data_IF_346296312809
#
_entry.id   IF_346296312809
#
_cell.length_a   1.000
_cell.length_b   1.000
_cell.length_c   1.000
_cell.angle_alpha   90.00
_cell.angle_beta   90.00
_cell.angle_gamma   90.00
#
_symmetry.space_group_name_H-M   'P 1'
#
loop_
_entity.id
_entity.type
_entity.pdbx_description
1 polymer ?
#
# COMPACT_ATOMS: atom_id res chain seq x y z
N UNK A 1 15.39 12.90 -7.80
CA UNK A 1 14.45 11.80 -6.84
C UNK A 1 14.05 11.84 -5.61
N UNK A 2 12.80 11.81 -5.83
CA UNK A 2 11.56 11.86 -3.73
C UNK A 2 11.69 10.62 -4.06
N UNK A 3 11.12 9.83 -4.79
CA UNK A 3 10.60 8.28 -4.79
C UNK A 3 11.37 7.30 -5.75
N UNK A 4 11.50 5.98 -5.15
CA UNK A 4 11.14 5.81 -3.75
C UNK A 4 11.53 6.10 -2.91
N UNK A 5 10.73 6.37 -1.72
CA UNK A 5 11.59 7.18 -0.17
C UNK A 5 12.32 5.71 0.34
N UNK A 6 13.08 5.53 0.95
CA UNK A 6 13.92 4.91 1.58
C UNK A 6 12.91 4.01 2.58
N UNK A 7 11.80 4.78 3.05
CA UNK A 7 10.88 4.02 4.17
C UNK A 7 10.07 2.39 3.63
N UNK A 8 10.18 3.08 1.76
CA UNK A 8 9.28 2.00 0.71
C UNK A 8 10.19 1.19 0.20
N UNK A 9 11.26 2.10 -0.69
CA UNK A 9 12.10 1.27 -1.48
C UNK A 9 13.64 0.61 -0.61
N UNK A 10 14.18 0.98 0.68
CA UNK A 10 15.23 0.58 1.24
C UNK A 10 16.19 1.65 0.98
N UNK A 11 17.14 1.34 2.09
CA UNK A 11 18.63 1.90 1.77
C UNK A 11 19.40 1.29 2.04
N UNK A 12 20.54 1.05 0.72
CA UNK A 12 20.89 1.28 0.04
C UNK A 12 19.70 1.45 -1.36
N UNK A 13 18.95 2.39 -2.33
CA UNK A 13 17.38 2.03 -3.33
C UNK A 13 17.96 1.13 -3.88
N UNK A 14 18.84 1.10 -5.08
CA UNK A 14 19.21 0.48 -5.59
C UNK A 14 19.08 -1.01 -5.38
N UNK A 15 19.86 -1.23 -4.21
CA UNK A 15 19.70 -2.89 -3.15
C UNK A 15 18.35 -3.11 -2.78
N UNK A 16 17.83 -2.46 -2.41
CA UNK A 16 16.18 -2.57 -1.54
C UNK A 16 15.40 -2.73 -3.00
N UNK A 17 15.61 -2.09 -3.78
CA UNK A 17 14.70 -2.15 -5.25
C UNK A 17 14.75 -3.76 -6.06
N UNK A 18 15.87 -4.00 -6.23
CA UNK A 18 16.75 -5.66 -6.66
C UNK A 18 15.78 -6.47 -5.42
N UNK A 19 16.17 -6.12 -3.82
CA UNK A 19 15.23 -7.46 -3.02
C UNK A 19 14.14 -7.84 -3.31
N UNK A 20 13.50 -7.03 -3.09
CA UNK A 20 11.86 -6.58 -3.65
C UNK A 20 11.48 -7.11 -4.56
N UNK A 21 12.20 -6.74 -6.08
CA UNK A 21 11.78 -7.67 -7.20
C UNK A 21 12.04 -9.06 -7.22
N UNK A 22 12.82 -9.47 -6.49
CA UNK A 22 13.39 -10.40 -6.57
C UNK A 22 12.37 -11.88 -5.47
N UNK A 23 11.44 -10.86 -4.43
CA UNK A 23 11.20 -11.72 -3.47
C UNK A 23 9.48 -11.19 -3.43
N UNK A 24 8.78 -10.18 -4.25
CA UNK A 24 7.61 -10.33 -4.23
C UNK A 24 6.91 -10.74 -5.52
N UNK A 25 6.30 -12.01 -5.21
CA UNK A 25 5.84 -12.47 -6.68
C UNK A 25 4.36 -11.92 -7.25
N UNK A 26 4.33 -10.65 -6.93
CA UNK A 26 3.39 -9.60 -7.34
C UNK A 26 3.87 -8.63 -8.01
N UNK A 27 2.92 -7.54 -8.53
CA UNK A 27 3.34 -6.20 -8.82
C UNK A 27 2.25 -5.74 -7.54
N UNK A 28 3.16 -4.79 -7.38
CA UNK A 28 2.50 -3.29 -6.39
C UNK A 28 1.71 -2.71 -6.70
N UNK A 29 1.59 -2.13 -7.60
CA UNK A 29 0.70 -1.72 -8.71
C UNK A 29 0.52 -0.30 -7.68
N UNK A 30 -0.57 0.16 -7.31
CA UNK A 30 -0.34 1.70 -6.81
C UNK A 30 0.48 1.37 -5.67
N UNK A 31 0.42 0.47 -4.95
CA UNK A 31 0.97 0.25 -3.22
C UNK A 31 2.39 1.10 -3.87
N UNK A 32 2.71 1.90 -2.49
CA UNK A 32 3.80 2.59 -2.34
C UNK A 32 4.17 3.83 -3.26
N UNK A 33 3.29 3.70 -4.56
CA UNK A 33 3.58 4.48 -4.88
C UNK A 33 2.88 6.36 -5.17
N UNK A 34 3.73 7.25 -5.32
CA UNK A 34 2.93 8.69 -5.13
C UNK A 34 1.79 9.08 -5.39
N UNK A 35 0.54 9.54 -5.10
CA UNK A 35 -0.27 10.04 -5.22
C UNK A 35 -0.91 11.43 -4.95
N UNK A 36 -1.46 11.82 -5.18
CA UNK A 36 -2.17 13.51 -5.12
C UNK A 36 -2.30 14.08 -6.63
N UNK A 37 -2.78 15.50 -5.89
CA UNK A 37 -2.59 16.50 -6.76
C UNK A 37 -1.44 17.41 -7.67
N UNK A 38 -1.18 17.54 -8.59
CA UNK A 38 -0.42 18.51 -9.54
C UNK A 38 -1.10 19.51 -10.39
N UNK A 39 -0.84 21.20 -10.19
CA UNK A 39 -1.35 22.11 -10.85
C UNK A 39 -0.10 23.28 -10.94
N UNK A 40 -0.56 24.47 -11.63
CA UNK A 40 0.30 25.04 -12.27
C UNK A 40 0.70 26.44 -11.24
N UNK A 41 0.23 25.71 -10.11
CA UNK A 41 0.53 26.81 -8.50
C UNK A 41 1.08 25.68 -7.81
N UNK A 42 1.58 24.71 -8.24
CA UNK A 42 2.51 23.15 -6.88
C UNK A 42 1.18 22.26 -7.14
N UNK A 43 2.04 20.99 -5.96
CA UNK A 43 1.21 20.18 -5.99
C UNK A 43 1.74 19.55 -4.54
N UNK A 44 0.82 18.67 -4.20
CA UNK A 44 0.92 17.74 -3.22
C UNK A 44 0.68 16.01 -3.50
N UNK A 45 2.29 15.27 -2.81
CA UNK A 45 1.80 14.25 -3.32
C UNK A 45 2.21 13.47 -2.24
N UNK A 46 1.38 12.53 -1.56
CA UNK A 46 1.55 11.55 -0.47
C UNK A 46 2.36 9.99 -0.91
N UNK A 47 2.72 9.12 -0.24
CA UNK A 47 2.61 7.72 -0.76
C UNK A 47 1.73 7.07 -0.45
N UNK A 48 1.60 6.36 -1.42
CA UNK A 48 -0.03 5.67 -1.36
C UNK A 48 0.26 4.27 -0.58
N UNK A 49 0.40 4.66 0.56
CA UNK A 49 0.35 3.27 2.00
C UNK A 49 -0.95 3.52 2.68
N UNK A 50 -1.37 2.64 3.33
CA UNK A 50 -2.54 2.07 4.47
C UNK A 50 -4.18 2.81 3.13
N UNK A 51 -3.56 2.08 2.19
CA UNK A 51 -5.09 2.08 0.98
C UNK A 51 -5.33 0.49 0.45
N UNK A 52 -6.27 1.00 -0.42
CA UNK A 52 -6.28 -0.36 -1.40
C UNK A 52 -6.90 0.01 -2.90
N UNK A 53 -6.92 -0.57 -3.55
CA UNK A 53 -6.78 -0.42 -5.49
C UNK A 53 -8.45 -1.04 -5.25
N UNK A 54 -9.14 -0.49 -5.97
CA UNK A 54 -10.59 -1.35 -6.21
C UNK A 54 -10.45 -1.48 -8.06
N UNK A 55 -10.61 -2.86 -8.17
CA UNK A 55 -10.26 -2.77 -9.42
C UNK A 55 -11.82 -3.05 -9.71
N UNK A 56 -12.59 -2.30 -10.92
CA UNK A 56 -14.14 -2.58 -10.97
C UNK A 56 -14.06 -3.35 -12.23
N UNK A 57 -13.10 -3.74 -13.29
CA UNK A 57 -12.70 -4.73 -14.19
C UNK A 57 -13.22 -6.37 -13.86
N UNK A 58 -14.29 -6.88 -14.52
CA UNK A 58 -14.18 -8.31 -14.11
C UNK A 58 -14.52 -8.91 -12.62
N UNK A 59 -15.68 -8.37 -12.06
CA UNK A 59 -16.21 -8.38 -10.57
C UNK A 59 -15.22 -7.39 -10.34
N UNK A 60 -15.63 -7.23 -9.03
CA UNK A 60 -15.22 -6.13 -7.78
C UNK A 60 -14.44 -6.68 -7.07
N UNK A 61 -13.14 -6.39 -7.26
CA UNK A 61 -11.77 -6.94 -6.46
C UNK A 61 -11.09 -5.68 -6.15
N UNK A 62 -10.64 -5.91 -4.85
CA UNK A 62 -10.14 -4.91 -4.01
C UNK A 62 -8.79 -5.65 -3.31
N UNK A 63 -7.76 -5.42 -3.94
CA UNK A 63 -6.52 -5.07 -3.53
C UNK A 63 -5.69 -4.24 -2.10
N UNK A 64 -6.04 -5.00 -1.17
CA UNK A 64 -5.30 -4.32 0.45
C UNK A 64 -3.96 -5.18 0.24
N UNK A 65 -2.59 -4.36 0.30
CA UNK A 65 -1.05 -4.39 0.46
C UNK A 65 -0.75 -3.68 2.03
N UNK A 66 0.30 -4.72 2.12
CA UNK A 66 0.84 -3.81 3.81
C UNK A 66 2.22 -4.95 3.51
N UNK A 67 3.28 -3.83 3.70
CA UNK A 67 4.39 -4.32 4.37
C UNK A 67 5.32 -3.94 5.36
N UNK A 68 6.38 -4.02 5.86
CA UNK A 68 6.78 -4.04 6.87
C UNK A 68 8.41 -3.69 6.78
N UNK A 69 9.44 -2.68 7.08
CA UNK A 69 10.93 -2.20 7.03
C UNK A 69 11.60 -3.20 8.03
N UNK A 70 12.24 -4.02 7.34
CA UNK A 70 12.90 -5.05 7.72
C UNK A 70 14.80 -4.31 7.85
N UNK A 71 14.75 -4.92 9.01
CA UNK A 71 16.32 -4.32 9.74
C UNK A 71 16.72 -5.49 10.49
N UNK A 72 18.02 -5.29 10.51
CA UNK A 72 19.09 -6.28 12.04
C UNK A 72 18.45 -6.24 12.44
N UNK A 73 18.15 -7.49 13.18
CA UNK A 73 17.44 -8.01 14.69
C UNK A 73 16.27 -8.17 14.14
N UNK A 74 15.60 -7.23 12.87
CA UNK A 74 13.96 -7.95 13.09
C UNK A 74 14.00 -9.59 13.25
N UNK A 75 12.63 -9.36 13.84
CA UNK A 75 12.03 -10.86 14.08
C UNK A 75 10.86 -11.20 12.80
N UNK A 76 10.70 -12.37 12.17
CA UNK A 76 9.63 -12.98 11.62
C UNK A 76 8.28 -12.45 11.48
N UNK A 77 8.43 -13.19 12.78
CA UNK A 77 6.80 -13.11 13.83
C UNK A 77 6.48 -12.04 14.00
N UNK A 78 7.35 -11.25 14.00
CA UNK A 78 6.78 -9.48 14.40
C UNK A 78 6.40 -8.68 13.27
N UNK A 79 7.03 -8.78 12.50
CA UNK A 79 7.02 -7.97 11.40
C UNK A 79 6.11 -8.60 10.67
N UNK A 80 5.61 -9.95 10.45
CA UNK A 80 4.18 -10.60 9.85
C UNK A 80 3.01 -10.36 10.91
N UNK A 81 3.09 -9.88 12.12
CA UNK A 81 2.23 -9.45 13.16
C UNK A 81 1.97 -7.96 12.54
N UNK A 82 2.92 -7.15 11.93
CA UNK A 82 2.57 -5.80 11.92
C UNK A 82 2.20 -5.71 10.65
N UNK A 83 2.38 -6.52 9.78
CA UNK A 83 1.87 -6.21 8.48
C UNK A 83 -0.18 -6.46 8.55
N UNK A 84 -0.33 -7.73 9.10
CA UNK A 84 -1.43 -8.37 9.41
C UNK A 84 -2.21 -6.92 10.23
N UNK A 85 -1.71 -6.20 11.45
CA UNK A 85 -1.88 -5.11 11.85
C UNK A 85 -2.38 -3.80 11.18
N UNK A 86 -1.38 -4.14 9.84
CA UNK A 86 -1.77 -2.44 8.78
C UNK A 86 -2.65 -2.81 8.23
N UNK A 87 -2.71 -3.91 7.97
CA UNK A 87 -4.71 -4.15 6.87
C UNK A 87 -5.72 -4.73 7.60
N UNK A 88 -5.60 -4.88 8.88
CA UNK A 88 -6.76 -5.40 9.41
C UNK A 88 -7.90 -4.77 9.73
N UNK A 89 -7.90 -2.81 9.65
CA UNK A 89 -8.73 -1.78 9.53
C UNK A 89 -9.52 -2.38 7.62
N UNK A 90 -8.73 -2.68 6.81
CA UNK A 90 -9.30 -2.83 5.27
C UNK A 90 -10.08 -3.79 5.53
N UNK A 91 -9.48 -5.32 5.85
CA UNK A 91 -10.24 -6.73 6.01
C UNK A 91 -11.55 -6.53 6.77
N UNK A 92 -11.19 -5.64 7.88
CA UNK A 92 -12.54 -5.94 8.67
C UNK A 92 -13.92 -5.11 8.36
N UNK A 93 -13.65 -4.09 7.66
CA UNK A 93 -14.94 -3.24 6.83
C UNK A 93 -15.14 -3.97 5.85
N UNK A 94 -14.01 -4.78 5.08
CA UNK A 94 -14.73 -5.48 3.56
C UNK A 94 -15.34 -6.72 4.42
N UNK A 95 -14.83 -7.45 5.07
CA UNK A 95 -15.29 -9.03 5.59
C UNK A 95 -17.28 -8.76 6.52
N UNK A 96 -16.92 -7.37 6.78
CA UNK A 96 -18.33 -6.92 7.80
C UNK A 96 -19.45 -6.76 6.63
N UNK A 97 -19.30 -6.42 5.48
CA UNK A 97 -20.20 -6.14 4.56
C UNK A 97 -20.55 -4.64 4.67
N UNK A 98 -19.78 -4.12 5.43
CA UNK A 98 -20.75 -2.42 5.24
C UNK A 98 -20.25 -1.57 4.09
N UNK A 99 -19.45 -2.18 3.47
CA UNK A 99 -19.32 -1.47 1.87
C UNK A 99 -20.14 -1.43 1.05
N UNK A 100 -21.70 -2.55 1.34
CA UNK A 100 -22.27 -2.59 0.18
C UNK A 100 -23.44 -1.36 0.52
N UNK A 101 -23.51 -0.97 1.61
CA UNK A 101 -24.07 0.21 2.19
C UNK A 101 -23.50 1.46 2.10
N UNK A 102 -22.18 1.95 1.69
CA UNK A 102 -21.93 2.82 1.23
C UNK A 102 -22.29 3.27 0.04
N UNK A 103 -23.19 2.92 -0.82
CA UNK A 103 -23.50 4.11 -1.28
C UNK A 103 -24.04 5.32 -1.34
N UNK A 104 -23.65 6.47 -0.61
CA UNK A 104 -24.07 7.45 -0.53
C UNK A 104 -24.05 8.24 -2.17
N UNK A 105 -24.77 8.72 -2.30
CA UNK A 105 -25.67 9.14 -2.15
C UNK A 105 -25.86 10.18 -0.77
N UNK A 106 -25.20 11.39 -0.94
CA UNK A 106 -25.87 12.74 -1.01
C UNK A 106 -25.22 13.87 -1.59
N UNK A 107 -25.60 14.53 -2.27
CA UNK A 107 -25.30 16.02 -2.63
C UNK A 107 -24.45 16.72 -2.58
#
# INVERSE_FOLDING_TARGET
DLHPTPAVGGKPLKDGMTFIRAREPFDRGFFAAPCGVVSSGGGELAVSLRSALVERRHGSKVHVMAGAGLIDGSVPKDEWNEIRLKMRQFVGTLSDGRLAAYSGAKR
#
